data_IF_745960034654
#
_entry.id   IF_745960034654
#
_cell.length_a   1.000
_cell.length_b   1.000
_cell.length_c   1.000
_cell.angle_alpha   90.00
_cell.angle_beta   90.00
_cell.angle_gamma   90.00
#
_symmetry.space_group_name_H-M   'P 1'
#
loop_
_entity.id
_entity.type
_entity.pdbx_description
1 polymer ?
#
# COMPACT_ATOMS: atom_id res chain seq x y z
N UNK A 1 9.36 36.70 -13.55
CA UNK A 1 9.94 36.12 -12.32
C UNK A 1 9.48 34.70 -12.56
N UNK A 2 9.99 33.86 -12.46
CA UNK A 2 9.53 32.41 -12.44
C UNK A 2 10.18 31.95 -10.89
N UNK A 3 9.26 31.86 -10.12
CA UNK A 3 9.56 31.16 -8.68
C UNK A 3 8.81 29.55 -8.84
N UNK A 4 9.98 28.88 -8.63
CA UNK A 4 9.15 27.43 -8.02
C UNK A 4 8.03 26.83 -7.30
N UNK A 5 6.69 27.04 -7.90
CA UNK A 5 5.65 26.99 -7.54
C UNK A 5 5.41 25.48 -5.94
N UNK A 6 6.29 24.37 -5.81
CA UNK A 6 6.85 23.74 -5.05
C UNK A 6 7.66 23.49 -4.41
N UNK A 7 7.57 23.50 -3.10
CA UNK A 7 8.53 23.36 -2.20
C UNK A 7 7.62 21.90 -1.06
N UNK A 8 8.53 20.98 -0.63
CA UNK A 8 8.14 19.44 -0.24
C UNK A 8 8.81 19.10 0.70
N UNK A 9 8.08 18.85 1.97
CA UNK A 9 8.61 17.79 2.93
C UNK A 9 7.72 16.76 3.19
N UNK A 10 8.94 15.80 3.34
CA UNK A 10 8.31 14.58 2.85
C UNK A 10 8.40 13.18 4.04
N UNK A 11 7.03 12.10 3.64
CA UNK A 11 7.75 10.75 4.42
C UNK A 11 7.62 9.70 3.59
N UNK A 12 9.15 9.29 3.32
CA UNK A 12 9.26 8.42 2.39
C UNK A 12 9.07 6.82 2.80
N UNK A 13 8.48 5.68 2.42
CA UNK A 13 8.68 4.83 3.57
C UNK A 13 8.40 3.76 2.51
N UNK A 14 10.17 2.96 3.09
CA UNK A 14 10.11 1.85 2.32
C UNK A 14 10.39 0.83 3.19
N UNK A 15 10.53 -0.39 2.43
CA UNK A 15 10.06 -2.03 3.35
C UNK A 15 11.37 -2.57 3.20
N UNK A 16 12.19 -3.13 3.76
CA UNK A 16 13.22 -3.87 4.42
C UNK A 16 13.22 -4.91 5.83
N UNK A 17 13.03 -6.21 5.93
CA UNK A 17 13.15 -7.22 6.63
C UNK A 17 14.20 -6.63 8.06
N UNK A 18 13.51 -5.74 8.98
CA UNK A 18 13.68 -5.34 9.92
C UNK A 18 13.55 -4.26 10.74
N UNK A 19 12.94 -3.39 11.60
CA UNK A 19 12.98 -2.19 12.13
C UNK A 19 14.31 -1.74 12.74
N UNK A 20 14.81 -0.06 12.84
CA UNK A 20 14.94 0.09 13.43
C UNK A 20 15.01 1.79 13.15
N UNK A 21 14.70 2.92 14.10
CA UNK A 21 14.78 4.60 13.36
C UNK A 21 16.20 5.00 13.73
N UNK A 22 16.68 6.06 12.95
CA UNK A 22 17.73 7.10 13.13
C UNK A 22 18.17 7.85 12.23
N UNK A 23 18.58 9.27 12.80
CA UNK A 23 18.18 10.39 11.87
C UNK A 23 19.82 10.50 10.74
N UNK A 24 19.67 11.45 9.88
CA UNK A 24 20.25 11.42 9.35
C UNK A 24 20.30 13.21 8.46
N UNK A 25 21.92 13.73 8.89
CA UNK A 25 22.21 14.78 7.88
C UNK A 25 23.80 14.41 7.84
N UNK A 26 24.44 15.55 7.04
CA UNK A 26 24.25 16.68 6.53
C UNK A 26 23.55 17.14 5.03
N UNK A 27 22.56 18.20 5.43
CA UNK A 27 22.43 19.61 4.27
C UNK A 27 20.95 19.62 4.29
N UNK A 28 20.97 21.43 4.12
CA UNK A 28 19.53 21.42 4.22
C UNK A 28 18.24 21.33 3.93
N UNK A 29 18.26 19.92 2.79
CA UNK A 29 17.14 19.44 2.54
C UNK A 29 16.56 18.38 2.86
N UNK A 30 17.68 18.16 3.54
CA UNK A 30 17.68 16.53 4.94
C UNK A 30 16.50 16.36 6.22
N UNK A 31 16.69 17.92 6.48
CA UNK A 31 16.10 18.12 7.40
C UNK A 31 14.78 18.12 7.05
N UNK A 32 13.60 18.24 6.24
CA UNK A 32 12.53 17.83 5.95
C UNK A 32 12.28 16.28 5.33
N UNK A 33 12.87 15.85 5.56
CA UNK A 33 12.95 13.86 4.67
C UNK A 33 12.75 13.53 6.39
N UNK A 34 12.00 12.62 6.08
CA UNK A 34 11.40 11.70 7.46
C UNK A 34 11.78 10.15 6.75
N UNK A 35 12.54 9.15 6.83
CA UNK A 35 12.29 7.76 6.37
C UNK A 35 12.07 7.21 7.38
N UNK A 36 11.39 5.49 6.59
CA UNK A 36 10.84 4.62 7.11
C UNK A 36 11.10 3.30 6.90
N UNK A 37 12.25 2.62 7.40
CA UNK A 37 12.61 1.44 6.84
C UNK A 37 11.83 0.42 7.55
N UNK A 38 11.04 -0.79 7.05
CA UNK A 38 9.79 -1.64 7.85
C UNK A 38 10.05 -3.09 7.59
N UNK A 39 9.79 -3.90 7.98
CA UNK A 39 10.49 -5.58 7.33
C UNK A 39 9.20 -6.08 6.29
N UNK A 40 9.72 -6.09 5.29
CA UNK A 40 8.87 -6.97 3.91
C UNK A 40 8.26 -8.42 4.62
N UNK A 41 8.56 -8.84 5.42
CA UNK A 41 7.57 -10.14 5.59
C UNK A 41 6.58 -9.85 6.73
N UNK A 42 7.00 -8.26 7.46
CA UNK A 42 6.04 -8.48 8.27
C UNK A 42 4.98 -7.07 7.83
N UNK A 43 5.60 -6.16 6.88
CA UNK A 43 4.66 -5.16 6.04
C UNK A 43 3.93 -5.58 4.84
N UNK A 44 5.03 -5.98 3.69
CA UNK A 44 4.92 -6.04 2.39
C UNK A 44 3.34 -7.29 2.81
N UNK A 45 2.40 -6.65 2.25
CA UNK A 45 1.29 -7.51 1.71
C UNK A 45 1.41 -7.89 0.21
N UNK A 46 2.42 -8.48 -0.36
CA UNK A 46 2.56 -9.09 -2.01
C UNK A 46 2.22 -7.95 -2.68
N UNK A 47 2.10 -7.01 -2.55
CA UNK A 47 1.58 -6.12 -3.88
C UNK A 47 2.14 -6.09 -5.13
N UNK A 48 1.55 -5.87 -6.30
CA UNK A 48 2.16 -5.23 -7.45
C UNK A 48 3.48 -4.33 -6.99
N UNK A 49 4.75 -4.42 -7.87
CA UNK A 49 5.53 -3.16 -7.57
C UNK A 49 4.92 -1.76 -9.02
N UNK A 50 3.91 -0.94 -7.89
CA UNK A 50 4.06 0.29 -9.00
C UNK A 50 4.84 1.52 -9.10
N UNK A 51 4.66 1.44 -10.59
CA UNK A 51 5.81 2.50 -11.20
C UNK A 51 5.08 3.56 -10.71
N UNK A 52 5.99 4.56 -10.56
CA UNK A 52 5.93 6.58 -10.43
C UNK A 52 6.84 6.90 -10.40
N UNK A 53 6.77 8.17 -11.56
CA UNK A 53 7.68 9.17 -11.86
C UNK A 53 7.45 9.83 -10.72
N UNK A 54 8.57 10.30 -10.02
CA UNK A 54 8.85 11.13 -8.94
C UNK A 54 9.50 12.61 -9.08
N UNK A 55 9.29 13.80 -8.42
CA UNK A 55 9.78 14.69 -8.04
C UNK A 55 11.30 14.53 -8.30
N UNK A 56 12.28 15.21 -9.25
CA UNK A 56 13.58 15.03 -9.36
C UNK A 56 14.37 15.65 -8.02
N UNK A 57 13.73 16.09 -7.19
CA UNK A 57 13.85 16.32 -6.01
C UNK A 57 13.45 15.09 -4.90
N UNK A 58 12.82 14.43 -5.27
CA UNK A 58 13.01 13.04 -4.46
C UNK A 58 13.85 11.65 -5.15
N UNK A 59 13.74 11.73 -6.74
CA UNK A 59 14.55 10.57 -7.06
C UNK A 59 15.70 10.89 -6.90
N UNK A 60 16.11 11.74 -6.57
CA UNK A 60 18.13 12.38 -6.36
C UNK A 60 18.20 11.87 -4.94
N UNK A 61 17.22 11.42 -4.10
CA UNK A 61 17.40 11.08 -2.53
C UNK A 61 17.41 9.25 -2.40
N UNK A 62 16.73 8.73 -3.44
CA UNK A 62 16.65 7.80 -3.53
C UNK A 62 18.00 6.94 -3.45
N UNK A 63 19.06 7.05 -4.39
CA UNK A 63 19.93 6.76 -4.43
C UNK A 63 20.89 6.78 -2.98
N UNK A 64 21.32 8.06 -2.54
CA UNK A 64 21.76 8.26 -1.24
C UNK A 64 21.20 7.59 -0.23
N UNK A 65 20.20 7.03 0.14
CA UNK A 65 19.58 6.43 1.16
C UNK A 65 19.86 4.86 0.44
N UNK A 66 19.67 4.28 -0.42
CA UNK A 66 20.15 3.67 -0.24
C UNK A 66 21.60 2.78 -0.79
N UNK A 67 22.40 3.75 -0.64
CA UNK A 67 23.49 3.56 -0.42
C UNK A 67 24.09 3.85 0.85
N UNK A 68 23.52 4.33 2.13
CA UNK A 68 23.54 4.86 3.18
C UNK A 68 23.35 3.36 3.94
N UNK A 69 22.20 2.75 3.64
CA UNK A 69 21.38 1.82 4.02
C UNK A 69 22.48 0.49 3.70
N UNK A 70 22.39 0.45 2.64
CA UNK A 70 23.45 -0.81 2.11
C UNK A 70 24.96 -0.99 2.62
N UNK A 71 25.71 0.21 3.11
CA UNK A 71 27.14 0.63 4.16
C UNK A 71 26.49 -0.06 5.32
N UNK A 72 25.68 0.11 6.04
CA UNK A 72 25.10 0.22 7.26
C UNK A 72 24.25 -1.78 7.13
N UNK A 73 23.75 -1.87 6.42
CA UNK A 73 23.18 -3.44 6.17
C UNK A 73 23.48 -3.83 4.97
N UNK A 74 24.81 -4.78 4.97
CA UNK A 74 24.82 -5.30 4.13
C UNK A 74 24.43 -6.74 3.15
N UNK A 75 24.45 -7.23 2.18
CA UNK A 75 23.42 -8.34 2.08
C UNK A 75 21.76 -8.09 1.99
N UNK A 76 21.27 -6.88 2.55
CA UNK A 76 20.01 -6.17 2.01
C UNK A 76 19.71 -5.53 1.09
N UNK A 77 18.39 -5.38 0.74
CA UNK A 77 18.03 -4.49 -0.40
C UNK A 77 16.50 -3.75 -0.27
N UNK A 78 16.70 -2.11 -0.16
CA UNK A 78 15.09 -1.84 0.18
C UNK A 78 14.25 -1.98 -1.44
N UNK A 79 12.86 -2.32 -0.57
CA UNK A 79 11.78 -1.98 -1.61
C UNK A 79 11.12 -0.61 -1.34
N UNK A 80 10.97 0.76 -2.19
CA UNK A 80 10.22 1.55 -2.05
C UNK A 80 8.82 1.48 -2.37
N UNK A 81 8.18 1.14 -1.29
CA UNK A 81 6.50 1.97 -1.48
C UNK A 81 6.07 3.04 -1.22
N UNK A 82 6.11 3.67 -2.79
CA UNK A 82 5.93 4.95 -2.73
C UNK A 82 4.02 5.37 -2.64
N UNK A 83 3.48 4.09 -2.58
CA UNK A 83 2.01 4.30 -2.29
C UNK A 83 1.38 4.40 -1.15
N UNK A 84 2.48 4.59 0.33
CA UNK A 84 2.39 4.41 1.60
C UNK A 84 3.07 5.47 1.82
N UNK A 85 4.07 6.46 0.99
CA UNK A 85 4.82 7.54 0.99
C UNK A 85 3.74 9.11 1.30
N UNK A 86 4.02 9.91 1.75
CA UNK A 86 2.89 11.52 1.74
C UNK A 86 4.20 12.40 2.05
N UNK A 87 3.52 13.41 2.04
CA UNK A 87 4.31 14.63 2.19
C UNK A 87 3.79 15.98 2.37
N UNK A 88 4.27 17.06 2.70
CA UNK A 88 3.49 18.70 2.76
C UNK A 88 4.42 19.26 1.26
N UNK A 89 3.34 20.08 0.54
CA UNK A 89 3.73 20.63 -0.80
C UNK A 89 3.37 22.05 -0.15
N UNK A 90 4.26 23.15 -0.74
CA UNK A 90 4.01 24.02 -0.79
C UNK A 90 3.09 24.79 -2.24
N UNK A 91 1.81 24.84 -1.84
CA UNK A 91 0.94 24.97 -3.64
C UNK A 91 0.90 26.32 -3.44
N UNK A 92 1.15 27.28 -4.22
CA UNK A 92 1.05 28.08 -4.80
C UNK A 92 0.23 28.68 -6.08
N UNK A 93 -0.95 29.54 -5.48
CA UNK A 93 -1.80 29.99 -6.89
C UNK A 93 -2.06 31.69 -7.08
N UNK A 94 -2.90 32.09 -7.86
CA UNK A 94 -3.19 33.11 -8.14
C UNK A 94 -4.14 34.21 -6.26
N UNK A 95 -4.53 32.95 -5.34
CA UNK A 95 -5.04 33.64 -4.20
C UNK A 95 -3.81 33.46 -3.03
N UNK A 96 -2.68 32.70 -3.14
CA UNK A 96 -2.07 32.51 -1.92
C UNK A 96 -0.94 31.76 -2.50
N UNK A 97 -0.46 31.39 -1.63
CA UNK A 97 0.26 30.21 -1.19
C UNK A 97 -0.37 29.10 0.13
N UNK A 98 -0.26 28.00 -0.06
CA UNK A 98 -0.97 26.85 0.81
C UNK A 98 -0.29 25.85 1.42
N UNK A 99 -0.41 25.12 2.63
CA UNK A 99 0.81 24.04 2.79
C UNK A 99 -0.35 22.66 2.37
N UNK A 100 -0.49 21.46 1.71
CA UNK A 100 -0.41 20.67 1.35
C UNK A 100 -0.73 19.38 2.00
N UNK A 101 -1.02 18.51 2.40
CA UNK A 101 -0.68 17.31 2.44
C UNK A 101 -1.04 16.35 1.88
N UNK A 102 -0.31 15.78 0.88
CA UNK A 102 -0.85 15.08 0.05
C UNK A 102 0.23 13.55 0.15
N UNK A 103 -0.44 12.41 -0.76
CA UNK A 103 0.28 11.10 -1.28
C UNK A 103 1.28 11.64 -1.82
N UNK A 104 2.31 10.60 -1.98
CA UNK A 104 2.98 10.86 -3.14
C UNK A 104 2.48 10.71 -4.58
N UNK A 105 1.48 10.08 -4.77
CA UNK A 105 0.87 9.79 -5.96
C UNK A 105 0.49 11.31 -6.53
N UNK A 106 -0.49 11.80 -5.28
CA UNK A 106 -0.68 12.90 -5.70
C UNK A 106 0.41 14.09 -5.88
N UNK A 107 1.12 14.07 -5.35
CA UNK A 107 2.53 14.75 -5.09
C UNK A 107 2.96 14.75 -6.88
N UNK A 108 2.90 13.75 -7.34
CA UNK A 108 3.37 12.98 -8.73
C UNK A 108 2.76 13.76 -9.98
N UNK A 109 1.03 13.54 -9.66
CA UNK A 109 0.43 14.59 -10.56
C UNK A 109 0.33 15.73 -10.70
N UNK A 110 0.63 16.26 -9.51
CA UNK A 110 0.72 18.32 -9.35
C UNK A 110 1.54 18.51 -9.69
N UNK A 111 2.68 18.09 -9.65
CA UNK A 111 4.34 18.51 -9.94
C UNK A 111 4.23 18.32 -11.94
N UNK A 112 3.30 17.26 -12.67
CA UNK A 112 3.20 17.71 -13.78
C UNK A 112 2.93 18.98 -14.11
N UNK A 113 2.42 19.86 -13.34
CA UNK A 113 2.26 21.15 -13.80
C UNK A 113 3.38 22.67 -13.10
N UNK A 114 4.37 21.99 -12.79
CA UNK A 114 5.86 22.91 -12.32
C UNK A 114 5.91 24.23 -13.23
N UNK A 115 6.14 23.41 -14.58
CA UNK A 115 6.71 24.43 -15.54
C UNK A 115 5.17 24.62 -16.73
N UNK A 116 4.48 24.77 -16.18
CA UNK A 116 3.44 25.03 -17.10
C UNK A 116 2.05 24.82 -16.49
N UNK A 117 2.02 26.05 -15.14
CA UNK A 117 0.70 26.41 -14.42
C UNK A 117 -0.38 26.18 -15.11
N UNK A 118 -0.30 27.38 -15.86
CA UNK A 118 -1.48 27.48 -16.91
C UNK A 118 -2.52 26.48 -17.70
N UNK A 119 -1.93 25.75 -18.08
CA UNK A 119 -1.94 24.58 -18.89
C UNK A 119 -2.98 23.32 -18.25
N UNK A 120 -4.09 23.04 -19.16
CA UNK A 120 -4.50 21.96 -19.28
C UNK A 120 -3.97 20.85 -19.79
N UNK A 121 -4.07 19.91 -18.85
CA UNK A 121 -3.09 18.37 -19.49
C UNK A 121 -4.09 17.12 -19.51
N UNK A 122 -4.06 16.30 -19.96
CA UNK A 122 -5.34 15.16 -20.83
C UNK A 122 -4.78 14.03 -19.43
N UNK A 123 -5.90 13.31 -19.42
CA UNK A 123 -5.81 12.07 -18.82
C UNK A 123 -4.53 11.36 -19.12
N UNK A 124 -4.05 11.09 -20.55
CA UNK A 124 -3.62 10.23 -21.23
C UNK A 124 -2.18 10.92 -20.77
N UNK A 125 -2.03 12.65 -21.14
CA UNK A 125 -0.72 13.26 -21.34
C UNK A 125 -0.35 12.76 -19.54
N UNK A 126 -1.24 13.21 -18.30
CA UNK A 126 -1.07 12.58 -17.16
C UNK A 126 -0.64 11.03 -16.89
N UNK A 127 -1.48 10.46 -17.39
CA UNK A 127 -0.93 8.90 -17.40
C UNK A 127 0.74 8.63 -17.92
N UNK A 128 1.05 9.11 -19.06
CA UNK A 128 2.26 9.00 -19.75
C UNK A 128 3.57 9.82 -18.61
N UNK A 129 3.12 10.89 -18.23
CA UNK A 129 3.97 12.21 -16.90
C UNK A 129 4.12 11.01 -15.90
N UNK A 130 3.18 10.18 -15.03
CA UNK A 130 2.97 10.10 -14.13
C UNK A 130 3.45 8.43 -13.93
N UNK A 131 3.62 7.62 -15.33
CA UNK A 131 3.05 6.28 -14.99
C UNK A 131 2.98 5.51 -14.08
N UNK A 132 1.39 6.15 -13.55
CA UNK A 132 0.47 5.60 -12.98
C UNK A 132 -0.59 4.81 -13.49
N UNK A 133 -0.46 3.11 -12.78
CA UNK A 133 -1.44 2.56 -13.55
C UNK A 133 -3.08 3.54 -13.45
N UNK A 134 -4.00 2.74 -14.21
CA UNK A 134 -5.04 3.79 -14.27
C UNK A 134 -5.70 3.97 -13.38
N UNK A 135 -6.25 2.96 -12.44
CA UNK A 135 -7.14 2.63 -11.34
C UNK A 135 -6.48 3.50 -10.51
N UNK A 136 -5.17 3.91 -10.12
CA UNK A 136 -4.57 4.71 -9.28
C UNK A 136 -4.82 6.20 -9.86
N UNK A 137 -4.24 6.19 -10.80
CA UNK A 137 -4.35 7.20 -11.57
C UNK A 137 -5.56 8.61 -11.42
N UNK A 138 -6.64 7.57 -12.06
CA UNK A 138 -8.52 7.82 -12.02
C UNK A 138 -8.45 8.44 -10.03
N UNK A 139 -8.15 7.28 -9.27
CA UNK A 139 -8.53 7.70 -7.69
C UNK A 139 -7.90 8.92 -7.33
N UNK A 140 -6.47 9.15 -7.65
CA UNK A 140 -5.41 10.36 -7.45
C UNK A 140 -6.16 11.59 -7.68
N UNK A 141 -6.25 11.54 -9.42
CA UNK A 141 -7.22 12.62 -9.79
C UNK A 141 -8.62 12.89 -9.31
N UNK A 142 -9.70 11.96 -8.84
CA UNK A 142 -10.93 12.30 -8.52
C UNK A 142 -10.39 12.72 -7.04
N UNK A 143 -9.28 12.63 -6.10
CA UNK A 143 -9.20 13.04 -4.84
C UNK A 143 -9.02 14.11 -4.78
N UNK A 144 -8.08 14.90 -6.01
CA UNK A 144 -7.94 16.23 -6.31
C UNK A 144 -9.33 17.20 -6.93
N UNK A 145 -9.91 16.84 -7.69
CA UNK A 145 -11.30 17.59 -8.71
C UNK A 145 -12.24 16.85 -7.63
N UNK A 146 -12.50 15.98 -6.81
CA UNK A 146 -13.89 16.26 -5.48
C UNK A 146 -13.56 15.88 -4.40
N UNK A 147 -12.76 16.63 -3.44
CA UNK A 147 -12.68 16.29 -1.70
C UNK A 147 -13.90 16.53 -1.66
N UNK A 148 -14.34 16.03 -0.53
CA UNK A 148 -15.55 16.00 -0.04
C UNK A 148 -15.47 16.84 1.03
N UNK A 149 -14.72 17.98 1.54
CA UNK A 149 -14.58 18.44 2.53
C UNK A 149 -14.18 20.06 1.30
N UNK A 150 -13.92 19.78 0.69
CA UNK A 150 -13.73 21.26 0.27
C UNK A 150 -14.65 21.88 -0.82
N UNK A 151 -15.09 23.37 -0.59
CA UNK A 151 -15.54 23.93 -1.49
C UNK A 151 -15.02 24.43 -2.55
N UNK A 152 -13.50 24.78 -2.52
CA UNK A 152 -12.94 25.20 -4.32
C UNK A 152 -11.80 23.71 -3.75
N UNK A 153 -11.62 23.00 -4.86
CA UNK A 153 -11.03 21.63 -5.69
C UNK A 153 -9.54 22.27 -5.79
N UNK A 154 -8.27 21.53 -5.33
CA UNK A 154 -7.45 21.86 -6.07
C UNK A 154 -7.15 21.63 -7.65
N UNK A 155 -7.73 20.63 -8.54
CA UNK A 155 -7.75 20.70 -9.71
C UNK A 155 -9.47 20.73 -10.37
N UNK A 156 -9.35 21.81 -11.29
CA UNK A 156 -10.37 21.59 -11.94
C UNK A 156 -10.38 20.51 -13.17
N UNK A 157 -11.83 19.91 -13.90
CA UNK A 157 -11.62 19.40 -15.34
C UNK A 157 -13.00 20.23 -15.91
N UNK A 158 -12.70 19.22 -17.04
CA UNK A 158 -13.95 19.24 -17.72
C UNK A 158 -14.95 18.40 -17.96
N UNK A 159 -15.02 17.60 -17.27
CA UNK A 159 -16.32 16.63 -17.13
C UNK A 159 -17.00 16.98 -16.44
N UNK A 160 -18.21 17.00 -16.76
CA UNK A 160 -19.78 17.63 -16.22
C UNK A 160 -19.68 17.49 -14.96
N UNK A 161 -20.13 15.55 -14.63
CA UNK A 161 -20.54 15.02 -13.76
C UNK A 161 -18.72 14.41 -13.55
N UNK A 162 -18.97 14.29 -11.81
CA UNK A 162 -17.12 14.20 -10.80
C UNK A 162 -18.14 12.59 -10.82
N UNK A 163 -17.59 11.57 -11.43
CA UNK A 163 -17.81 10.24 -11.39
C UNK A 163 -16.34 9.84 -12.05
N UNK A 164 -15.24 9.34 -10.90
CA UNK A 164 -14.27 8.42 -11.80
C UNK A 164 -14.47 7.48 -12.88
N UNK A 165 -15.39 6.86 -13.19
CA UNK A 165 -16.03 6.07 -14.00
C UNK A 165 -16.14 6.82 -15.60
N UNK A 166 -15.92 8.09 -15.68
CA UNK A 166 -16.18 9.08 -16.51
C UNK A 166 -15.33 9.65 -17.17
N UNK A 167 -13.99 9.64 -16.16
CA UNK A 167 -12.83 10.13 -16.68
C UNK A 167 -11.88 9.05 -18.16
N UNK A 168 -12.03 9.62 -19.07
CA UNK A 168 -11.33 8.89 -20.69
C UNK A 168 -9.85 9.82 -20.80
N UNK A 169 -9.14 9.04 -21.72
CA UNK A 169 -8.25 9.74 -22.41
C UNK A 169 -8.27 10.99 -22.67
N UNK A 170 -9.16 11.63 -22.98
CA UNK A 170 -9.00 13.03 -23.28
C UNK A 170 -9.42 14.14 -22.47
N UNK A 171 -9.98 13.47 -21.62
CA UNK A 171 -10.69 14.17 -20.16
C UNK A 171 -9.36 15.27 -19.78
N UNK A 172 -10.06 16.52 -19.54
CA UNK A 172 -8.69 17.56 -19.56
C UNK A 172 -8.79 18.18 -17.88
N UNK A 173 -7.43 18.17 -17.22
CA UNK A 173 -6.98 18.53 -15.94
C UNK A 173 -6.61 20.05 -15.82
N UNK A 174 -6.94 20.61 -14.92
CA UNK A 174 -6.10 22.11 -14.54
C UNK A 174 -5.72 22.45 -13.32
N UNK A 175 -4.64 23.53 -13.17
CA UNK A 175 -4.61 23.60 -11.87
C UNK A 175 -6.21 24.47 -11.29
N UNK A 176 -6.62 24.93 -10.38
CA UNK A 176 -7.79 26.17 -9.86
C UNK A 176 -6.95 26.76 -9.34
N UNK A 177 -6.59 27.83 -10.39
CA UNK A 177 -6.11 29.43 -10.15
C UNK A 177 -6.80 30.14 -9.06
N UNK A 178 -7.77 29.26 -8.79
CA UNK A 178 -9.30 30.30 -7.62
C UNK A 178 -8.92 29.70 -6.09
N UNK A 179 -8.44 28.46 -6.31
CA UNK A 179 -8.26 27.63 -4.79
C UNK A 179 -8.04 28.30 -3.85
N UNK A 180 -8.73 28.22 -2.96
CA UNK A 180 -8.44 29.26 -1.75
C UNK A 180 -9.61 28.29 -0.44
N UNK A 181 -8.49 28.35 0.60
CA UNK A 181 -8.96 28.01 1.86
C UNK A 181 -10.37 28.47 2.98
N UNK A 182 -11.26 28.02 2.94
CA UNK A 182 -12.06 28.77 3.56
C UNK A 182 -12.40 28.42 5.32
N UNK A 183 -12.31 29.43 5.65
CA UNK A 183 -12.46 29.40 7.48
C UNK A 183 -13.37 30.48 7.91
N UNK A 184 -14.44 29.93 8.60
CA UNK A 184 -15.07 31.12 9.11
C UNK A 184 -16.15 31.87 8.44
N UNK A 185 -16.33 31.18 6.69
CA UNK A 185 -16.87 31.66 5.96
C UNK A 185 -16.10 32.84 5.06
N UNK A 186 -14.57 32.91 5.85
CA UNK A 186 -14.01 33.96 5.08
C UNK A 186 -12.69 33.35 3.94
N UNK A 187 -12.37 33.60 2.84
CA UNK A 187 -11.48 32.94 2.37
C UNK A 187 -10.06 33.47 2.44
N UNK A 188 -8.63 32.62 2.97
CA UNK A 188 -7.97 32.58 3.65
C UNK A 188 -7.00 32.39 2.28
N UNK A 189 -5.58 33.29 2.11
CA UNK A 189 -4.75 33.18 1.01
C UNK A 189 -3.71 32.53 1.92
N UNK A 190 -3.74 32.06 2.77
CA UNK A 190 -2.70 31.20 3.20
C UNK A 190 -3.60 30.44 4.40
N UNK A 191 -2.65 28.60 4.64
CA UNK A 191 -3.10 27.85 5.67
C UNK A 191 -3.12 26.31 5.19
N UNK A 192 -2.54 25.41 6.22
CA UNK A 192 -2.71 23.70 5.56
C UNK A 192 -3.58 22.61 5.98
N UNK A 193 -3.71 22.48 4.71
CA UNK A 193 -4.71 21.27 4.59
C UNK A 193 -4.15 19.77 3.77
N UNK A 194 -4.88 18.83 4.64
CA UNK A 194 -4.45 17.17 4.52
C UNK A 194 -5.67 16.95 3.36
N UNK A 195 -4.80 16.30 2.24
CA UNK A 195 -5.52 15.93 0.69
C UNK A 195 -5.52 14.44 1.27
N UNK A 196 -4.54 13.79 1.96
CA UNK A 196 -4.41 11.93 1.92
C UNK A 196 -5.75 11.39 1.95
N UNK A 197 -6.60 11.74 2.98
CA UNK A 197 -7.88 11.07 2.43
C UNK A 197 -7.87 9.75 3.24
N UNK A 198 -8.38 9.11 2.53
CA UNK A 198 -8.51 7.35 2.64
C UNK A 198 -7.41 7.05 1.20
N UNK A 199 -6.92 7.76 0.44
CA UNK A 199 -5.81 7.43 -0.13
C UNK A 199 -4.91 6.17 -0.23
N UNK A 200 -4.26 6.19 0.82
CA UNK A 200 -3.67 4.80 1.73
C UNK A 200 -4.15 3.93 2.74
N UNK A 201 -5.39 3.74 2.62
CA UNK A 201 -6.59 2.88 2.98
C UNK A 201 -6.67 1.65 2.19
N UNK A 202 -6.85 0.59 2.43
CA UNK A 202 -7.27 -0.97 1.78
C UNK A 202 -8.26 -0.64 0.93
N UNK A 203 -7.86 -1.40 -0.67
CA UNK A 203 -8.87 -1.29 -1.29
C UNK A 203 -9.98 -2.80 -1.49
N UNK A 204 -10.91 -2.43 -2.03
CA UNK A 204 -12.05 -3.74 -2.20
C UNK A 204 -10.64 -5.00 -2.87
N UNK A 205 -10.25 -4.58 -3.77
CA UNK A 205 -9.11 -6.40 -4.11
C UNK A 205 -8.74 -6.54 -2.91
N UNK A 206 -8.04 -5.69 -1.91
CA UNK A 206 -6.71 -6.21 -1.33
C UNK A 206 -8.15 -7.35 -0.27
N UNK A 207 -9.06 -6.72 0.41
CA UNK A 207 -9.65 -7.50 1.13
C UNK A 207 -10.06 -9.15 0.46
N UNK A 208 -10.26 -9.38 -0.62
CA UNK A 208 -10.09 -10.72 -1.07
C UNK A 208 -8.96 -11.24 -1.19
N UNK A 209 -7.93 -10.87 -1.64
CA UNK A 209 -6.41 -11.28 -1.06
C UNK A 209 -6.10 -11.61 0.03
N UNK A 210 -6.51 -10.53 1.23
CA UNK A 210 -6.46 -11.38 2.91
C UNK A 210 -7.44 -12.29 2.93
N UNK A 211 -8.68 -12.61 2.54
CA UNK A 211 -9.21 -13.71 2.52
C UNK A 211 -8.60 -15.31 1.88
N UNK A 212 -8.19 -14.89 0.99
CA UNK A 212 -7.31 -15.94 0.05
C UNK A 212 -6.11 -16.58 1.03
N UNK A 213 -5.42 -15.75 1.32
CA UNK A 213 -4.65 -15.58 2.70
C UNK A 213 -4.86 -16.28 3.85
N UNK A 214 -5.82 -15.75 4.62
CA UNK A 214 -6.32 -16.57 5.41
C UNK A 214 -7.13 -17.66 5.14
N UNK A 215 -7.25 -18.35 4.26
CA UNK A 215 -7.65 -19.82 3.76
C UNK A 215 -6.52 -20.46 3.91
N UNK A 216 -5.74 -20.04 3.48
CA UNK A 216 -4.43 -20.77 2.86
C UNK A 216 -3.33 -20.95 4.34
N UNK A 217 -3.68 -20.08 5.02
CA UNK A 217 -3.23 -19.95 6.44
C UNK A 217 -3.59 -21.06 7.26
N UNK A 218 -5.23 -21.68 7.27
CA UNK A 218 -6.14 -22.39 7.70
C UNK A 218 -5.61 -23.52 7.23
N UNK A 219 -5.37 -23.72 5.81
CA UNK A 219 -4.91 -25.14 5.29
C UNK A 219 -3.71 -25.61 6.17
N UNK A 220 -2.25 -24.47 5.80
CA UNK A 220 -1.06 -24.88 6.44
C UNK A 220 -1.31 -25.14 7.81
N UNK A 221 -1.85 -24.36 8.76
CA UNK A 221 -2.65 -24.97 10.64
C UNK A 221 -2.79 -26.16 10.49
N UNK A 222 -3.68 -26.71 9.65
CA UNK A 222 -4.46 -28.05 9.80
C UNK A 222 -3.38 -28.89 9.45
N UNK A 223 -2.52 -28.71 8.74
CA UNK A 223 -1.56 -29.53 8.41
C UNK A 223 -0.89 -29.43 9.19
N UNK A 224 0.23 -28.34 9.47
CA UNK A 224 1.26 -28.28 10.50
C UNK A 224 0.69 -29.37 11.81
N UNK A 225 -1.02 -29.02 12.26
CA UNK A 225 -1.64 -29.32 13.50
C UNK A 225 -1.74 -31.28 13.47
N UNK A 226 -2.07 -32.00 12.67
CA UNK A 226 -2.16 -32.93 12.06
C UNK A 226 -0.46 -33.77 12.23
N UNK A 227 -0.02 -33.29 11.48
CA UNK A 227 1.80 -33.92 11.54
C UNK A 227 1.93 -34.01 12.91
N UNK A 228 1.80 -32.89 13.85
CA UNK A 228 2.48 -32.22 14.96
C UNK A 228 1.27 -33.50 16.27
N UNK A 229 0.59 -33.17 15.95
CA UNK A 229 -0.11 -34.97 16.77
C UNK A 229 0.62 -36.07 16.56
N UNK A 230 0.10 -36.56 15.22
CA UNK A 230 0.96 -38.14 14.25
C UNK A 230 2.02 -38.18 15.51
N UNK A 231 2.83 -36.82 14.76
CA UNK A 231 4.38 -37.40 15.27
C UNK A 231 4.67 -37.70 16.86
N UNK A 232 3.95 -37.26 17.55
CA UNK A 232 3.86 -37.59 19.10
C UNK A 232 3.00 -39.30 19.54
N UNK A 233 2.02 -39.42 19.11
CA UNK A 233 1.54 -40.60 18.81
C UNK A 233 1.42 -41.93 18.25
N UNK A 234 2.22 -41.85 17.01
CA UNK A 234 2.44 -42.63 16.13
C UNK A 234 1.45 -43.11 15.34
N UNK A 235 0.33 -43.53 16.34
CA UNK A 235 -0.62 -44.47 15.67
C UNK A 235 -1.98 -43.88 16.78
N UNK A 236 -2.93 -43.42 15.49
CA UNK A 236 -4.20 -42.29 16.20
C UNK A 236 -5.67 -42.64 15.39
N UNK A 237 -6.98 -43.43 16.19
CA UNK A 237 -8.16 -43.15 15.68
C UNK A 237 -8.79 -41.74 14.64
N UNK A 238 -9.24 -42.03 14.02
CA UNK A 238 -9.82 -40.70 12.99
C UNK A 238 -10.84 -39.31 14.33
N UNK A 239 -11.47 -40.14 15.28
CA UNK A 239 -12.13 -39.31 16.47
C UNK A 239 -11.46 -38.65 17.03
N UNK A 240 -10.33 -39.95 17.15
CA UNK A 240 -9.27 -39.01 18.52
C UNK A 240 -8.65 -37.88 17.87
N UNK A 241 -8.47 -38.16 16.64
CA UNK A 241 -7.15 -36.74 16.00
C UNK A 241 -8.54 -35.93 15.64
N UNK A 242 -9.50 -35.74 15.36
CA UNK A 242 -10.42 -34.71 15.08
C UNK A 242 -10.39 -34.06 16.74
N UNK A 243 -10.87 -34.59 17.72
CA UNK A 243 -10.87 -34.29 18.93
C UNK A 243 -9.77 -32.98 19.58
N UNK A 244 -8.23 -33.40 18.86
CA UNK A 244 -7.49 -32.94 19.38
C UNK A 244 -6.83 -32.16 18.70
N UNK A 245 -7.17 -31.68 17.12
CA UNK A 245 -6.91 -31.24 16.30
C UNK A 245 -7.93 -29.27 16.67
N UNK A 246 -9.14 -30.11 16.88
CA UNK A 246 -9.85 -28.82 17.15
C UNK A 246 -9.45 -28.43 18.95
N UNK A 247 -9.05 -29.28 19.37
CA UNK A 247 -8.75 -28.78 21.02
C UNK A 247 -7.21 -27.62 20.73
N UNK A 248 -6.21 -28.13 19.95
CA UNK A 248 -5.25 -27.67 19.59
C UNK A 248 -5.54 -26.23 18.51
N UNK A 249 -6.81 -26.47 17.30
CA UNK A 249 -6.75 -25.03 17.03
C UNK A 249 -7.96 -23.98 17.54
N UNK A 250 -8.57 -24.53 18.43
CA UNK A 250 -9.41 -23.65 18.72
C UNK A 250 -9.51 -21.96 19.31
N UNK A 251 -8.22 -21.82 19.88
CA UNK A 251 -7.85 -20.24 19.89
C UNK A 251 -7.87 -19.56 18.86
N UNK A 252 -7.44 -20.02 17.00
CA UNK A 252 -7.34 -19.46 15.96
C UNK A 252 -8.50 -19.48 15.36
N UNK A 253 -9.04 -20.32 15.35
CA UNK A 253 -10.30 -21.31 14.58
C UNK A 253 -10.76 -22.30 14.76
N UNK A 254 -12.00 -22.57 14.63
CA UNK A 254 -12.58 -23.92 14.06
C UNK A 254 -12.79 -24.30 12.69
N UNK A 255 -11.89 -25.30 12.20
CA UNK A 255 -12.20 -25.98 11.61
C UNK A 255 -13.33 -26.93 10.65
N UNK A 256 -13.52 -26.54 9.70
CA UNK A 256 -14.72 -27.32 9.30
C UNK A 256 -14.43 -29.43 9.02
N UNK A 257 -15.42 -29.84 8.75
CA UNK A 257 -15.31 -30.97 8.29
C UNK A 257 -14.37 -31.60 7.41
N UNK A 258 -14.74 -30.81 6.20
CA UNK A 258 -14.57 -30.67 4.50
C UNK A 258 -13.02 -30.28 4.41
N UNK A 259 -12.58 -29.36 5.03
CA UNK A 259 -11.09 -29.11 5.13
C UNK A 259 -10.31 -29.55 5.84
N UNK A 260 -10.63 -30.50 7.27
CA UNK A 260 -10.03 -31.70 7.89
C UNK A 260 -9.76 -32.73 6.63
N UNK A 261 -10.83 -32.99 6.16
CA UNK A 261 -10.98 -34.34 5.41
C UNK A 261 -10.22 -34.45 4.50
N UNK A 262 -10.08 -32.90 3.73
CA UNK A 262 -9.12 -32.46 2.65
C UNK A 262 -7.73 -32.72 2.72
N UNK A 263 -7.31 -31.88 4.02
CA UNK A 263 -5.98 -31.77 3.97
C UNK A 263 -5.62 -33.44 5.05
N UNK A 264 -6.11 -34.56 5.27
CA UNK A 264 -5.45 -35.51 5.85
C UNK A 264 -5.46 -36.45 4.55
N UNK A 265 -6.37 -36.24 3.48
CA UNK A 265 -5.82 -36.79 2.17
C UNK A 265 -4.78 -36.17 1.64
N UNK A 266 -5.22 -34.93 1.27
CA UNK A 266 -3.45 -34.45 0.86
C UNK A 266 -2.44 -35.21 1.84
N UNK A 267 -2.35 -35.22 3.15
CA UNK A 267 -1.13 -35.36 3.83
C UNK A 267 -0.93 -37.06 3.54
N UNK A 268 -1.78 -37.91 3.26
CA UNK A 268 -1.82 -39.46 2.99
C UNK A 268 -0.99 -39.31 1.62
N UNK A 269 -1.47 -38.44 0.84
CA UNK A 269 -0.80 -38.53 -0.55
C UNK A 269 0.66 -38.42 -0.42
N UNK A 270 0.78 -37.13 0.17
CA UNK A 270 2.57 -36.65 0.61
C UNK A 270 2.99 -37.35 1.43
N UNK A 271 2.62 -38.75 1.72
CA UNK A 271 3.67 -39.67 2.56
C UNK A 271 3.97 -39.06 4.13
N UNK A 272 3.27 -38.28 4.55
CA UNK A 272 3.35 -37.86 5.75
C UNK A 272 2.43 -39.11 6.81
N UNK A 273 1.26 -39.18 6.52
CA UNK A 273 0.62 -40.25 7.56
C UNK A 273 -0.15 -41.88 6.55
N UNK A 274 -0.64 -42.38 6.64
CA UNK A 274 -0.83 -44.04 5.78
C UNK A 274 -2.40 -44.20 7.03
N UNK A 275 -3.15 -44.51 5.88
CA UNK A 275 -4.49 -45.18 6.89
C UNK A 275 -3.73 -47.02 7.39
N UNK A 276 -4.05 -47.25 8.69
CA UNK A 276 -3.66 -48.74 8.92
C UNK A 276 -4.18 -49.95 7.93
N UNK A 277 -3.35 -50.36 7.19
CA UNK A 277 -3.98 -51.86 6.74
C UNK A 277 -5.00 -52.25 6.98
N UNK A 278 -4.93 -52.81 9.02
CA UNK A 278 -6.06 -53.62 9.36
C UNK A 278 -7.23 -52.74 9.85
N UNK A 279 -7.14 -51.30 9.74
CA UNK A 279 -8.32 -50.51 10.59
C UNK A 279 -8.07 -49.55 9.65
N UNK A 280 -9.44 -49.16 9.02
CA UNK A 280 -9.19 -47.73 7.80
C UNK A 280 -10.05 -46.54 8.74
N UNK A 281 -10.27 -46.42 10.20
CA UNK A 281 -10.75 -45.81 11.05
C UNK A 281 -9.18 -45.13 11.78
N UNK A 282 -8.19 -46.06 11.73
CA UNK A 282 -6.65 -45.40 11.81
C UNK A 282 -5.62 -45.27 11.35
N UNK A 283 -5.03 -43.87 11.47
CA UNK A 283 -3.86 -43.38 11.07
C UNK A 283 -2.63 -43.82 11.77
N UNK A 284 -1.53 -44.10 10.72
CA UNK A 284 -0.39 -44.28 11.07
C UNK A 284 0.52 -43.06 10.73
N UNK A 285 1.51 -42.72 11.27
CA UNK A 285 2.79 -42.20 10.83
C UNK A 285 4.15 -42.74 9.88
N UNK A 286 4.19 -41.91 9.00
CA UNK A 286 5.25 -42.74 8.34
C UNK A 286 6.39 -41.94 8.57
N UNK A 287 6.78 -40.74 8.87
CA UNK A 287 8.05 -39.83 8.57
C UNK A 287 8.73 -39.42 9.98
#
# INVERSE_FOLDING_TARGET
MHFPFLSATFTVTSVDQIKIFGPCNPHYFLDSVSIKILNAGAWSRGGERMQVQMPRELEDLIPEVDDFYRKQHSGRKLQWLHHWSHGTIVFGNAMGKFDLDVTTLQMSVLFSWNDRADQRLSYESLRIATQLPASELTRTLYSLVAYPKLRHQVLCTDCTSLNPREFNDSTLFWINQQFCIIKNGKDQSRGRLNLIGRLQLSTEPNHQAEHDDIIALRVLRVQEAVVKIMKVRKRCQSAQLQTELIELLKQMFLPSRKLVKEQIEWLIENKFIARDPSDFNTFVYIS
#
